data_IF_758613726036
#
_entry.id   IF_758613726036
#
_cell.length_a   1.000
_cell.length_b   1.000
_cell.length_c   1.000
_cell.angle_alpha   90.00
_cell.angle_beta   90.00
_cell.angle_gamma   90.00
#
_symmetry.space_group_name_H-M   'P 1'
#
loop_
_entity.id
_entity.type
_entity.pdbx_description
1 polymer ?
#
# COMPACT_ATOMS: atom_id res chain seq x y z
N UNK A 1 1.28 21.64 14.44
CA UNK A 1 1.42 21.96 13.14
C UNK A 1 1.05 20.65 12.61
N UNK A 2 -0.10 20.70 11.94
CA UNK A 2 -1.08 19.53 11.54
C UNK A 2 -0.76 19.26 9.97
N UNK A 3 0.55 18.16 9.58
CA UNK A 3 0.29 17.66 8.31
C UNK A 3 -0.38 16.57 7.87
N UNK A 4 -1.99 17.13 7.90
CA UNK A 4 -2.72 15.86 7.12
C UNK A 4 -2.67 15.96 6.04
N UNK A 5 -2.18 16.05 5.13
CA UNK A 5 -1.73 15.77 3.48
C UNK A 5 -2.49 14.52 3.07
N UNK A 6 -3.73 14.54 3.10
CA UNK A 6 -4.46 13.46 2.70
C UNK A 6 -3.81 12.99 1.16
N UNK A 7 -2.78 12.87 0.64
CA UNK A 7 -2.10 11.91 -0.62
C UNK A 7 -3.02 10.65 -1.13
N UNK A 8 -3.68 10.89 -1.54
CA UNK A 8 -4.06 10.03 -2.94
C UNK A 8 -3.54 10.22 -4.28
N UNK A 9 -3.85 8.93 -4.66
CA UNK A 9 -3.31 8.74 -5.93
C UNK A 9 -3.76 7.87 -6.37
N UNK A 10 -4.05 7.84 -7.97
CA UNK A 10 -4.87 7.43 -8.65
C UNK A 10 -4.30 6.92 -9.79
N UNK A 11 -3.44 5.57 -10.39
CA UNK A 11 -3.10 5.06 -11.08
C UNK A 11 -3.87 4.27 -11.95
N UNK A 12 -3.81 4.58 -13.30
CA UNK A 12 -4.48 3.76 -14.30
C UNK A 12 -4.41 2.37 -14.69
N UNK A 13 -5.42 1.32 -14.25
CA UNK A 13 -4.52 -0.11 -14.48
C UNK A 13 -5.32 0.12 -16.12
N UNK A 14 -4.41 -0.48 -16.86
CA UNK A 14 -4.68 -0.41 -18.64
C UNK A 14 -4.62 -2.22 -19.10
N UNK A 15 -5.60 -2.93 -19.63
CA UNK A 15 -5.88 -3.73 -19.81
C UNK A 15 -6.14 -3.75 -21.16
N UNK A 16 -5.70 -4.49 -22.10
CA UNK A 16 -5.65 -4.46 -23.69
C UNK A 16 -6.09 -6.23 -23.67
N UNK A 17 -7.08 -6.22 -23.98
CA UNK A 17 -7.85 -7.56 -24.40
C UNK A 17 -7.58 -8.03 -25.85
N UNK A 18 -7.48 -9.09 -26.33
CA UNK A 18 -7.86 -9.81 -27.42
C UNK A 18 -8.64 -10.60 -27.19
N UNK A 19 -10.10 -10.67 -28.05
CA UNK A 19 -11.41 -11.35 -28.36
C UNK A 19 -10.20 -12.54 -29.10
N UNK A 20 -11.37 -13.75 -29.19
CA UNK A 20 -11.33 -14.96 -29.95
C UNK A 20 -11.56 -14.55 -31.53
N UNK A 21 -12.27 -13.48 -31.68
CA UNK A 21 -12.11 -13.21 -33.38
C UNK A 21 -11.00 -12.16 -33.51
N UNK A 22 -10.09 -11.75 -32.91
CA UNK A 22 -8.77 -10.87 -32.86
C UNK A 22 -9.26 -9.62 -32.76
N UNK A 23 -10.24 -9.23 -32.65
CA UNK A 23 -10.67 -7.69 -31.98
C UNK A 23 -10.13 -7.45 -30.51
N UNK A 24 -9.19 -5.79 -30.30
CA UNK A 24 -8.38 -5.52 -29.45
C UNK A 24 -9.65 -4.79 -28.61
N UNK A 25 -9.57 -4.78 -27.08
CA UNK A 25 -10.54 -3.85 -26.65
C UNK A 25 -9.59 -3.25 -25.29
N UNK A 26 -9.48 -1.94 -25.00
CA UNK A 26 -8.59 -1.23 -24.31
C UNK A 26 -9.65 -1.46 -22.78
N UNK A 27 -9.56 -1.65 -21.64
CA UNK A 27 -10.30 -1.54 -20.88
C UNK A 27 -9.22 -0.57 -19.57
N UNK A 28 -9.85 0.76 -19.24
CA UNK A 28 -8.97 1.22 -18.45
C UNK A 28 -9.45 1.50 -17.13
N UNK A 29 -9.62 1.26 -15.85
CA UNK A 29 -9.86 1.30 -14.84
C UNK A 29 -8.89 2.19 -13.93
N UNK A 30 -9.32 3.15 -12.92
CA UNK A 30 -8.61 4.05 -12.02
C UNK A 30 -8.69 3.46 -10.71
N UNK A 31 -7.79 3.49 -9.88
CA UNK A 31 -7.41 2.74 -8.48
C UNK A 31 -7.02 3.35 -7.72
N UNK A 32 -8.15 4.24 -6.77
CA UNK A 32 -8.48 4.71 -5.63
C UNK A 32 -7.47 4.31 -4.78
N UNK A 33 -5.77 4.73 -4.60
CA UNK A 33 -5.24 4.41 -3.40
C UNK A 33 -5.07 5.57 -2.48
N UNK A 34 -4.78 5.39 -0.92
CA UNK A 34 -4.62 6.46 -0.33
C UNK A 34 -3.00 5.97 0.40
N UNK A 35 -2.23 7.27 0.41
CA UNK A 35 -0.82 6.82 0.64
C UNK A 35 -1.17 7.40 2.31
N UNK A 36 -0.58 6.07 3.08
CA UNK A 36 0.12 6.50 4.26
C UNK A 36 1.57 6.52 4.35
N UNK A 37 2.00 7.43 5.68
CA UNK A 37 3.13 7.14 5.80
C UNK A 37 3.40 6.45 7.14
N UNK A 38 4.31 5.91 7.06
CA UNK A 38 4.82 4.71 8.13
C UNK A 38 3.93 5.33 10.16
N UNK A 39 4.22 6.34 10.52
CA UNK A 39 3.84 7.16 11.52
C UNK A 39 2.36 7.06 11.40
N UNK A 40 2.00 7.33 10.47
CA UNK A 40 0.26 7.25 10.06
C UNK A 40 -0.50 5.95 11.03
N UNK A 41 0.04 5.13 9.92
CA UNK A 41 -0.61 3.28 10.37
C UNK A 41 0.24 2.98 11.59
N UNK A 42 1.27 3.26 11.70
CA UNK A 42 1.96 3.00 13.27
C UNK A 42 0.54 3.85 14.68
N UNK A 43 0.35 5.17 14.26
CA UNK A 43 -0.45 5.37 15.47
C UNK A 43 -1.90 5.30 15.19
N UNK A 44 -2.27 4.85 14.19
CA UNK A 44 -3.66 4.41 13.81
C UNK A 44 -3.84 2.80 14.59
N UNK A 45 -2.60 1.85 14.38
CA UNK A 45 -2.42 0.43 15.34
C UNK A 45 -2.47 0.84 16.71
N UNK A 46 -1.34 1.83 17.19
CA UNK A 46 -2.06 2.07 19.07
C UNK A 46 -3.09 2.65 19.10
N UNK A 47 -3.59 3.63 18.63
CA UNK A 47 -4.78 3.80 18.72
C UNK A 47 -6.09 2.59 19.22
N UNK A 48 -5.77 1.75 18.39
CA UNK A 48 -7.07 0.49 18.24
C UNK A 48 -6.61 -0.64 19.43
N UNK A 49 -5.41 0.01 20.40
CA UNK A 49 -5.40 -0.77 21.63
C UNK A 49 -4.16 -1.98 21.49
N UNK A 50 -3.71 -2.19 20.25
CA UNK A 50 -2.47 -2.54 19.74
C UNK A 50 -1.37 -2.59 20.22
N UNK A 51 -0.24 -4.11 20.08
CA UNK A 51 1.18 -3.21 20.42
C UNK A 51 1.88 -3.66 19.11
N UNK A 52 2.58 -2.87 18.58
CA UNK A 52 3.52 -3.00 17.55
C UNK A 52 4.52 -4.20 18.19
N UNK A 53 4.98 -4.89 18.01
CA UNK A 53 5.77 -6.12 18.11
C UNK A 53 7.51 -6.01 17.32
N UNK A 54 6.97 -6.01 15.49
CA UNK A 54 8.48 -5.77 15.21
C UNK A 54 7.93 -5.37 13.84
N UNK A 55 8.66 -4.81 12.70
CA UNK A 55 8.55 -4.01 11.45
C UNK A 55 9.56 -4.30 10.80
N UNK A 56 9.15 -4.73 9.30
CA UNK A 56 10.24 -5.23 8.48
C UNK A 56 9.76 -4.71 7.38
N UNK A 57 11.02 -4.64 6.29
CA UNK A 57 10.53 -4.12 5.07
C UNK A 57 10.40 -5.55 4.03
N UNK A 58 10.60 -6.79 4.22
CA UNK A 58 9.78 -7.29 3.00
C UNK A 58 9.49 -8.81 4.06
N UNK A 59 9.26 -9.90 3.55
CA UNK A 59 8.85 -10.95 3.91
C UNK A 59 9.69 -11.92 4.86
N UNK A 60 11.01 -11.70 4.49
CA UNK A 60 12.63 -11.99 4.74
C UNK A 60 12.93 -11.40 6.15
N UNK A 61 12.54 -10.78 6.39
CA UNK A 61 12.52 -9.65 7.44
C UNK A 61 13.52 -8.32 7.63
N UNK A 62 13.66 -8.40 6.63
CA UNK A 62 15.07 -7.35 5.97
C UNK A 62 14.76 -6.37 6.39
N UNK A 63 16.03 -5.43 6.93
CA UNK A 63 15.56 -3.70 7.71
C UNK A 63 14.90 -3.17 6.36
N UNK A 64 13.91 -2.20 7.02
CA UNK A 64 13.15 -1.21 5.43
C UNK A 64 14.01 -0.82 4.37
N UNK A 65 15.24 0.27 5.33
CA UNK A 65 15.88 0.92 4.66
C UNK A 65 16.78 -0.03 3.39
N UNK A 66 17.07 -0.80 3.78
CA UNK A 66 17.91 -1.82 2.55
C UNK A 66 17.78 -2.59 1.23
N UNK A 67 15.86 -2.60 1.50
CA UNK A 67 15.35 -3.52 -0.09
C UNK A 67 14.08 -3.22 0.20
N UNK A 68 13.36 -2.54 0.66
CA UNK A 68 11.82 -2.76 1.22
C UNK A 68 11.21 -1.93 0.46
N UNK A 69 10.51 -2.87 -0.46
CA UNK A 69 9.21 -2.18 -1.16
C UNK A 69 7.70 -2.17 -0.05
N UNK A 70 7.58 -2.88 0.59
CA UNK A 70 6.58 -3.49 1.89
C UNK A 70 7.17 -2.95 2.91
N UNK A 71 6.21 -2.71 3.83
CA UNK A 71 6.23 -2.39 5.66
C UNK A 71 5.04 -3.21 5.98
N UNK A 72 5.53 -4.24 6.82
CA UNK A 72 5.20 -5.57 7.63
C UNK A 72 5.22 -5.03 8.74
N UNK A 73 3.77 -5.23 9.68
CA UNK A 73 3.37 -4.82 11.18
C UNK A 73 3.22 -5.82 11.55
N UNK A 74 4.13 -6.61 12.55
CA UNK A 74 3.75 -7.53 13.76
C UNK A 74 2.92 -6.86 14.48
N UNK A 75 1.21 -7.15 14.67
CA UNK A 75 1.02 -6.38 15.98
C UNK A 75 0.25 -7.98 17.04
N UNK A 76 0.05 -7.29 18.26
CA UNK A 76 -0.63 -8.06 19.46
C UNK A 76 -1.42 -7.47 19.80
N UNK A 77 -2.46 -7.84 20.51
CA UNK A 77 -3.79 -7.62 21.43
C UNK A 77 -2.92 -7.56 23.17
#
# INVERSE_FOLDING_TARGET
>A
MLWTTKAYVYPQYIFKVTDPSGQMTTIIEEFKLKYYYKHQIESAVLQSGLKIKDIFGSFDKAPFYENGKENLLVCKK
#
